data_IF_119892316245
#
_entry.id   IF_119892316245
#
_cell.length_a   1.000
_cell.length_b   1.000
_cell.length_c   1.000
_cell.angle_alpha   90.00
_cell.angle_beta   90.00
_cell.angle_gamma   90.00
#
_symmetry.space_group_name_H-M   'P 1'
#
loop_
_entity.id
_entity.type
_entity.pdbx_description
1 polymer ?
#
# COMPACT_ATOMS: atom_id res chain seq x y z
N UNK A 1 0.45 -10.02 -21.44
CA UNK A 1 -0.36 -11.20 -20.80
C UNK A 1 -0.35 -10.81 -19.22
N UNK A 2 -1.85 -10.88 -18.81
CA UNK A 2 -2.08 -10.78 -17.30
C UNK A 2 -1.42 -11.79 -16.50
N UNK A 3 -1.11 -10.96 -15.18
CA UNK A 3 -0.51 -12.18 -14.50
C UNK A 3 -1.37 -12.98 -13.96
N UNK A 4 -2.92 -12.72 -13.98
CA UNK A 4 -3.84 -13.15 -13.14
C UNK A 4 -4.77 -13.16 -13.99
N UNK A 5 -5.45 -14.49 -13.49
CA UNK A 5 -6.80 -15.14 -14.35
C UNK A 5 -7.93 -14.87 -13.61
N UNK A 6 -8.21 -14.19 -12.44
CA UNK A 6 -9.43 -13.62 -11.97
C UNK A 6 -9.08 -12.85 -11.24
N UNK A 7 -8.96 -11.64 -11.04
CA UNK A 7 -8.75 -10.37 -10.54
C UNK A 7 -9.94 -9.57 -9.70
N UNK A 8 -10.81 -10.58 -8.68
CA UNK A 8 -11.93 -10.42 -8.04
C UNK A 8 -12.22 -11.09 -7.30
N UNK A 9 -10.81 -12.45 -7.14
CA UNK A 9 -11.09 -13.35 -5.61
C UNK A 9 -9.74 -13.43 -4.90
N UNK A 10 -9.98 -13.81 -3.49
CA UNK A 10 -8.44 -13.92 -2.91
C UNK A 10 -8.23 -15.31 -3.36
N UNK A 11 -6.84 -15.27 -3.84
CA UNK A 11 -6.24 -16.39 -3.96
C UNK A 11 -5.67 -16.98 -2.54
N UNK A 12 -5.57 -17.93 -1.81
CA UNK A 12 -5.20 -18.60 -0.50
C UNK A 12 -3.85 -19.49 -0.88
N UNK A 13 -3.77 -20.06 -1.99
CA UNK A 13 -2.39 -20.79 -2.44
C UNK A 13 -1.40 -19.70 -3.31
N UNK A 14 -1.40 -18.63 -3.25
CA UNK A 14 -0.08 -17.70 -3.59
C UNK A 14 0.37 -17.30 -2.40
N UNK A 15 1.46 -17.43 -1.72
CA UNK A 15 2.43 -16.96 -1.09
C UNK A 15 2.66 -15.47 -1.66
N UNK A 16 3.08 -14.97 -2.56
CA UNK A 16 3.04 -13.97 -3.51
C UNK A 16 3.19 -14.08 -5.05
N UNK A 17 3.12 -12.77 -5.69
CA UNK A 17 3.11 -12.36 -6.97
C UNK A 17 4.12 -11.14 -7.20
N UNK A 18 4.76 -11.22 -7.72
CA UNK A 18 5.78 -10.58 -8.67
C UNK A 18 5.97 -10.24 -10.06
N UNK A 19 6.83 -9.49 -10.68
CA UNK A 19 6.58 -9.77 -11.99
C UNK A 19 8.00 -10.75 -11.91
N UNK A 20 8.99 -10.81 -11.58
CA UNK A 20 10.02 -12.02 -12.00
C UNK A 20 10.90 -12.23 -10.89
N UNK A 21 10.54 -13.47 -10.21
CA UNK A 21 11.67 -13.71 -8.77
C UNK A 21 13.02 -13.61 -8.63
N UNK A 22 13.70 -14.11 -10.03
CA UNK A 22 15.31 -14.09 -11.01
C UNK A 22 15.18 -12.78 -10.24
N UNK A 23 15.08 -11.58 -10.47
CA UNK A 23 15.45 -10.46 -10.00
C UNK A 23 16.16 -9.90 -8.46
N UNK A 24 15.73 -11.02 -7.77
CA UNK A 24 15.82 -10.88 -6.37
C UNK A 24 17.12 -10.81 -5.82
N UNK A 25 18.36 -11.55 -6.36
CA UNK A 25 19.59 -11.34 -6.11
C UNK A 25 20.03 -9.99 -6.67
N UNK A 26 19.61 -8.75 -7.71
CA UNK A 26 20.04 -7.65 -7.97
C UNK A 26 19.21 -7.16 -6.65
N UNK A 27 18.45 -6.92 -6.44
CA UNK A 27 17.18 -6.01 -5.32
C UNK A 27 17.80 -6.41 -4.11
N UNK A 28 18.61 -7.60 -3.55
CA UNK A 28 19.63 -7.82 -2.20
C UNK A 28 20.25 -6.89 -2.24
N UNK A 29 21.05 -6.43 -3.45
CA UNK A 29 22.41 -5.84 -3.92
C UNK A 29 22.31 -4.66 -3.60
N UNK A 30 20.95 -3.99 -3.95
CA UNK A 30 20.14 -2.22 -3.94
C UNK A 30 19.87 -2.07 -2.44
N UNK A 31 18.79 -3.21 -1.93
CA UNK A 31 18.89 -3.27 -0.40
C UNK A 31 19.86 -3.19 0.24
N UNK A 32 21.16 -3.87 0.27
CA UNK A 32 22.15 -3.48 1.36
C UNK A 32 22.86 -1.88 1.02
N UNK A 33 22.61 -1.35 0.02
CA UNK A 33 23.30 -0.55 -0.19
C UNK A 33 22.34 0.98 0.23
N UNK A 34 20.90 0.45 -0.03
CA UNK A 34 20.05 1.37 0.74
C UNK A 34 19.88 1.32 2.41
N UNK A 35 20.37 0.71 3.16
CA UNK A 35 20.35 0.50 4.38
C UNK A 35 21.80 1.15 4.78
N UNK A 36 22.58 1.26 4.10
CA UNK A 36 23.89 2.52 4.60
C UNK A 36 23.25 3.65 4.35
N UNK A 37 22.05 3.98 3.31
CA UNK A 37 21.67 5.44 3.55
C UNK A 37 20.37 6.06 4.31
N UNK A 38 20.03 4.41 5.13
CA UNK A 38 18.72 4.52 5.57
C UNK A 38 19.16 4.40 7.31
N UNK A 39 19.68 5.28 8.07
CA UNK A 39 19.86 4.86 9.12
C UNK A 39 19.28 5.28 10.35
N UNK A 40 17.94 5.97 10.46
CA UNK A 40 16.95 5.52 11.00
C UNK A 40 16.49 4.82 11.27
N UNK A 41 16.00 3.44 10.09
CA UNK A 41 15.40 2.33 10.20
C UNK A 41 16.76 1.26 10.85
N UNK A 42 17.39 1.85 10.63
CA UNK A 42 18.74 0.52 10.59
C UNK A 42 18.96 1.01 12.52
N UNK A 43 19.10 1.62 12.73
CA UNK A 43 18.88 2.37 14.29
C UNK A 43 17.50 1.55 15.04
N UNK A 44 16.69 2.07 14.62
CA UNK A 44 15.45 1.52 15.03
C UNK A 44 15.69 0.06 14.59
N UNK A 45 15.68 -1.01 13.97
CA UNK A 45 16.21 -2.44 13.92
C UNK A 45 16.94 -2.81 15.59
N UNK A 46 18.39 -1.93 15.59
CA UNK A 46 19.24 -2.38 16.45
C UNK A 46 18.81 -1.91 17.80
N UNK A 47 17.91 -0.88 18.02
CA UNK A 47 17.25 -0.99 19.37
C UNK A 47 16.47 -1.61 20.08
N UNK A 48 15.10 -2.13 18.60
CA UNK A 48 13.91 -2.69 19.09
C UNK A 48 14.16 -4.04 18.46
N UNK A 49 14.63 -4.28 17.78
CA UNK A 49 15.14 -6.25 17.30
C UNK A 49 15.20 -6.76 18.19
N UNK A 50 16.01 -6.96 19.56
CA UNK A 50 16.04 -7.44 20.24
C UNK A 50 14.94 -7.70 21.42
N UNK A 51 13.37 -6.65 21.59
CA UNK A 51 12.51 -6.57 22.16
C UNK A 51 11.67 -7.66 21.25
N UNK A 52 11.63 -7.27 20.09
CA UNK A 52 10.56 -7.99 19.47
C UNK A 52 8.98 -7.02 19.15
N UNK A 53 8.98 -5.73 19.68
CA UNK A 53 7.36 -5.14 19.58
C UNK A 53 6.31 -5.44 18.89
N UNK A 54 6.76 -6.12 17.66
CA UNK A 54 5.71 -6.13 16.26
C UNK A 54 5.60 -8.05 16.59
N UNK A 55 6.00 -8.89 17.75
CA UNK A 55 5.59 -10.06 17.78
C UNK A 55 3.93 -10.64 17.77
N UNK A 56 4.26 -11.04 16.87
CA UNK A 56 2.69 -11.74 16.43
C UNK A 56 1.65 -10.39 16.11
N UNK A 57 1.71 -9.58 15.78
CA UNK A 57 1.20 -8.51 14.61
C UNK A 57 1.62 -8.47 13.33
N UNK A 58 0.21 -8.35 12.75
CA UNK A 58 -0.04 -8.91 11.26
C UNK A 58 -0.28 -7.38 10.54
N UNK A 59 0.87 -7.16 10.01
CA UNK A 59 0.70 -6.16 9.13
C UNK A 59 0.51 -5.95 7.69
N UNK A 60 -0.58 -5.18 6.95
CA UNK A 60 -0.99 -4.63 5.17
C UNK A 60 -0.07 -3.79 4.90
N UNK A 61 0.46 -3.79 4.30
CA UNK A 61 1.08 -2.27 3.47
C UNK A 61 0.70 -2.46 2.13
N UNK A 62 0.09 -0.99 1.92
CA UNK A 62 0.05 -0.33 0.77
C UNK A 62 0.78 0.79 0.46
N UNK A 63 1.75 0.70 0.18
CA UNK A 63 3.02 2.44 -0.18
C UNK A 63 3.44 1.63 -1.12
N UNK A 64 3.94 2.53 -1.86
CA UNK A 64 5.24 2.07 -3.04
C UNK A 64 6.20 1.51 -2.72
N UNK A 65 5.94 0.02 -3.75
CA UNK A 65 6.67 -1.16 -3.92
C UNK A 65 8.55 -1.12 -3.79
N UNK A 66 9.18 -0.26 -3.23
CA UNK A 66 10.41 0.16 -3.91
C UNK A 66 12.03 -0.54 -3.04
N UNK A 67 12.71 -0.20 -3.28
CA UNK A 67 14.14 -0.11 -2.43
C UNK A 67 13.97 0.07 -1.31
N UNK A 68 13.61 1.33 -1.10
CA UNK A 68 13.30 2.12 0.38
C UNK A 68 12.22 1.45 0.85
N UNK A 69 11.32 0.79 0.33
CA UNK A 69 10.17 0.14 1.25
C UNK A 69 10.59 -1.10 1.34
N UNK A 70 11.33 -1.53 0.68
CA UNK A 70 11.94 -3.13 1.39
C UNK A 70 12.79 -2.99 1.87
N UNK A 71 13.65 -1.97 2.80
CA UNK A 71 13.97 -1.64 4.10
C UNK A 71 13.18 -1.32 4.80
N UNK A 72 11.68 -0.44 4.67
CA UNK A 72 11.06 -0.56 6.05
C UNK A 72 10.19 -1.77 6.12
N UNK A 73 10.26 -2.89 5.61
CA UNK A 73 8.85 -4.08 5.65
C UNK A 73 10.44 -5.06 6.13
N UNK A 74 11.39 -5.23 6.00
CA UNK A 74 12.55 -5.65 6.43
C UNK A 74 13.07 -5.28 8.27
N UNK A 75 12.85 -4.05 8.49
CA UNK A 75 12.81 -3.62 9.57
C UNK A 75 11.21 -4.16 10.50
N UNK A 76 10.37 -3.55 9.83
CA UNK A 76 9.08 -4.10 10.77
C UNK A 76 9.21 -5.80 10.94
N UNK A 77 9.90 -6.32 10.28
CA UNK A 77 9.83 -8.14 9.67
C UNK A 77 10.85 -8.22 11.16
N UNK A 78 11.87 -7.23 10.97
CA UNK A 78 13.23 -7.37 12.00
C UNK A 78 12.47 -7.10 13.52
N UNK A 79 11.54 -6.54 13.98
CA UNK A 79 10.69 -6.21 14.87
C UNK A 79 10.09 -6.99 15.07
N UNK A 80 9.60 -8.03 14.61
CA UNK A 80 8.75 -9.49 14.33
C UNK A 80 7.27 -9.04 14.27
N UNK A 81 7.54 -8.74 13.11
CA UNK A 81 6.05 -8.42 12.29
C UNK A 81 5.61 -9.55 11.40
N UNK A 82 4.25 -10.47 11.10
CA UNK A 82 4.06 -10.63 9.75
C UNK A 82 3.67 -9.81 8.74
N UNK A 83 3.96 -9.80 7.46
CA UNK A 83 3.56 -8.80 6.67
C UNK A 83 3.01 -9.39 5.29
N UNK A 84 2.15 -8.63 4.99
CA UNK A 84 1.47 -9.04 3.25
C UNK A 84 1.54 -7.33 2.76
N UNK A 85 1.84 -7.29 1.39
CA UNK A 85 2.43 -5.78 0.91
C UNK A 85 1.81 -5.96 -0.88
N UNK A 86 1.13 -4.76 -0.63
CA UNK A 86 0.48 -4.60 -2.83
C UNK A 86 1.22 -3.09 -2.28
N UNK A 87 1.75 -2.32 -3.93
CA UNK A 87 1.80 -1.15 -4.22
C UNK A 87 0.84 -0.16 -3.85
N UNK A 88 0.82 0.93 -4.01
CA UNK A 88 -0.36 2.07 -3.97
C UNK A 88 -0.42 2.80 -5.20
N UNK A 89 0.48 2.35 -6.65
CA UNK A 89 0.62 2.61 -7.32
C UNK A 89 1.09 1.78 -8.49
N UNK A 90 0.00 1.78 -9.69
CA UNK A 90 0.39 0.97 -10.51
C UNK A 90 1.73 0.84 -11.28
N UNK A 91 2.36 2.07 -11.17
CA UNK A 91 4.06 1.94 -12.05
C UNK A 91 4.73 2.31 -10.90
N UNK A 92 4.86 2.55 -9.52
CA UNK A 92 5.75 2.69 -8.66
C UNK A 92 6.88 1.34 -8.26
N UNK A 93 6.30 0.45 -8.10
CA UNK A 93 6.73 -0.93 -7.91
C UNK A 93 8.07 -0.96 -8.85
N UNK A 94 9.29 -1.23 -8.22
CA UNK A 94 10.83 -1.84 -8.38
C UNK A 94 10.58 -3.37 -8.53
N UNK A 95 10.89 -3.92 -9.42
CA UNK A 95 10.30 -5.53 -9.47
C UNK A 95 11.57 -6.24 -9.10
N UNK A 96 12.51 -5.34 -8.86
CA UNK A 96 13.47 -6.73 -8.52
C UNK A 96 13.28 -6.14 -6.34
N UNK A 97 12.89 -5.15 -5.96
CA UNK A 97 12.51 -5.05 -5.25
C UNK A 97 11.92 -5.68 -4.01
N UNK A 98 10.97 -6.00 -4.84
CA UNK A 98 9.41 -6.59 -4.93
C UNK A 98 9.63 -8.49 -4.52
N UNK A 99 11.11 -9.10 -5.65
CA UNK A 99 11.36 -10.28 -5.86
C UNK A 99 12.14 -10.30 -4.59
N UNK A 100 13.28 -9.27 -4.19
CA UNK A 100 13.70 -9.77 -3.32
C UNK A 100 13.25 -9.86 -1.61
N UNK A 101 12.00 -8.86 -1.31
CA UNK A 101 11.47 -9.21 -0.38
C UNK A 101 10.44 -10.51 -0.49
N UNK A 102 10.05 -10.73 -1.39
CA UNK A 102 9.19 -11.92 -1.70
C UNK A 102 10.27 -13.68 -1.60
N UNK A 103 11.21 -13.71 -2.50
CA UNK A 103 12.19 -14.70 -1.94
C UNK A 103 12.80 -14.95 -0.65
N UNK A 104 12.87 -13.38 0.10
CA UNK A 104 13.65 -13.59 1.84
C UNK A 104 12.48 -13.81 2.53
N UNK A 105 11.58 -13.89 2.09
CA UNK A 105 10.20 -14.57 2.82
C UNK A 105 10.16 -13.07 3.69
N UNK A 106 10.50 -12.17 3.39
CA UNK A 106 10.12 -10.77 4.74
C UNK A 106 8.38 -10.58 4.44
N UNK A 107 8.07 -10.81 3.47
CA UNK A 107 6.13 -10.29 3.26
C UNK A 107 6.14 -10.87 1.96
N UNK A 108 4.62 -11.25 2.49
CA UNK A 108 4.27 -11.84 1.41
C UNK A 108 4.02 -10.43 0.19
N UNK A 109 4.39 -10.71 -0.80
CA UNK A 109 3.98 -9.16 -2.10
C UNK A 109 2.92 -9.64 -3.04
N UNK A 110 2.71 -8.57 -3.31
CA UNK A 110 1.48 -8.61 -4.34
C UNK A 110 1.95 -7.51 -5.66
N UNK A 111 3.20 -7.30 -6.02
CA UNK A 111 3.14 -6.11 -6.88
C UNK A 111 4.18 -6.61 -7.79
N UNK A 112 3.46 -5.42 -8.82
CA UNK A 112 4.58 -5.35 -10.32
C UNK A 112 4.75 -3.96 -10.92
N UNK A 113 5.46 -3.58 -11.34
CA UNK A 113 5.29 -2.27 -12.55
C UNK A 113 4.28 -3.22 -13.47
N UNK A 114 3.40 -1.67 -13.98
CA UNK A 114 2.62 -1.83 -14.82
C UNK A 114 1.42 -3.04 -15.14
N UNK A 115 1.15 -2.52 -13.77
CA UNK A 115 -0.54 -3.25 -13.31
C UNK A 115 -1.31 -3.16 -14.40
N UNK A 116 -2.53 -3.80 -14.46
CA UNK A 116 -3.63 -2.67 -14.81
C UNK A 116 -4.35 -2.46 -13.40
N UNK A 117 -5.89 -1.42 -13.87
CA UNK A 117 -6.20 -1.15 -12.32
C UNK A 117 -6.92 -2.32 -11.71
N UNK A 118 -7.72 -3.38 -12.13
CA UNK A 118 -8.00 -4.26 -11.86
C UNK A 118 -6.77 -5.43 -10.80
N UNK A 119 -5.85 -5.53 -11.69
CA UNK A 119 -4.88 -6.34 -10.98
C UNK A 119 -3.89 -5.33 -9.59
N UNK A 120 -4.56 -4.28 -9.48
CA UNK A 120 -3.96 -3.24 -8.56
C UNK A 120 -5.14 -3.31 -7.39
N UNK A 121 -6.01 -3.57 -7.48
CA UNK A 121 -7.07 -3.79 -6.19
C UNK A 121 -7.12 -5.23 -5.90
N UNK A 122 -7.08 -5.66 -6.86
CA UNK A 122 -6.90 -7.30 -6.22
C UNK A 122 -5.49 -7.57 -5.66
N UNK A 123 -4.09 -6.93 -6.33
CA UNK A 123 -3.26 -7.05 -5.44
C UNK A 123 -3.31 -6.09 -3.88
N UNK A 124 -4.16 -5.25 -3.87
CA UNK A 124 -4.61 -4.70 -2.60
C UNK A 124 -5.35 -5.69 -1.29
N UNK A 125 -6.71 -6.19 -2.06
CA UNK A 125 -7.28 -7.12 -1.75
C UNK A 125 -6.48 -8.36 -1.01
N UNK A 126 -5.51 -8.81 -2.05
CA UNK A 126 -4.51 -10.42 -1.28
C UNK A 126 -3.93 -9.65 -0.24
N UNK A 127 -3.70 -8.52 -0.03
CA UNK A 127 -2.63 -7.65 0.95
C UNK A 127 -3.51 -7.61 2.41
N UNK A 128 -4.59 -7.50 2.14
CA UNK A 128 -5.55 -7.00 3.29
C UNK A 128 -6.57 -8.34 3.27
N UNK A 129 -6.59 -9.71 2.77
CA UNK A 129 -6.70 -10.84 3.43
C UNK A 129 -5.54 -11.80 3.68
N UNK A 130 -6.27 -12.07 5.10
CA UNK A 130 -5.25 -12.88 5.81
C UNK A 130 -5.18 -14.42 5.53
N UNK A 131 -4.74 -15.24 5.40
CA UNK A 131 -5.40 -17.12 5.31
C UNK A 131 -6.29 -17.49 6.07
N UNK A 132 -6.75 -16.69 7.12
CA UNK A 132 -7.75 -17.15 8.39
C UNK A 132 -9.01 -16.43 8.32
N UNK A 133 -8.81 -15.48 7.28
CA UNK A 133 -9.76 -14.16 6.73
C UNK A 133 -10.15 -13.60 8.07
N UNK A 134 -9.15 -13.17 8.88
CA UNK A 134 -8.72 -12.24 9.97
C UNK A 134 -8.53 -11.08 9.92
N UNK A 135 -7.79 -10.77 8.78
CA UNK A 135 -7.12 -9.63 8.21
C UNK A 135 -5.66 -9.03 9.21
N UNK A 136 -5.48 -8.02 9.21
CA UNK A 136 -4.20 -7.52 9.33
C UNK A 136 -4.52 -6.62 10.71
N UNK A 137 -3.80 -6.86 12.41
CA UNK A 137 -4.11 -5.80 13.08
C UNK A 137 -3.49 -4.18 13.00
N UNK A 138 -2.61 -4.23 12.08
CA UNK A 138 -1.84 -3.04 11.85
C UNK A 138 -2.08 -2.33 10.13
N UNK A 139 -2.24 -1.29 9.33
CA UNK A 139 -2.54 -1.17 8.21
C UNK A 139 -0.91 0.30 7.94
N UNK A 140 -0.45 0.11 6.81
CA UNK A 140 0.38 1.07 6.38
C UNK A 140 0.54 1.49 5.13
N UNK A 141 -0.23 2.64 5.29
CA UNK A 141 -0.73 2.97 4.25
C UNK A 141 -0.89 4.74 3.29
N UNK A 142 -0.63 4.40 2.03
CA UNK A 142 -0.39 5.58 1.35
C UNK A 142 -1.27 6.06 0.27
N UNK A 143 -2.00 7.40 0.26
CA UNK A 143 -2.69 7.50 -0.28
C UNK A 143 -4.50 7.28 -0.06
N UNK A 144 -4.59 6.26 0.70
CA UNK A 144 -5.57 5.45 1.45
C UNK A 144 -6.60 4.62 0.94
N UNK A 145 -5.69 3.92 0.08
CA UNK A 145 -6.93 2.69 -0.95
C UNK A 145 -7.18 2.01 -0.15
N UNK A 146 -5.98 1.02 0.53
CA UNK A 146 -6.69 0.40 1.68
C UNK A 146 -7.04 0.52 2.50
N UNK A 147 -7.31 1.76 3.35
CA UNK A 147 -8.22 2.18 4.00
C UNK A 147 -9.67 2.29 3.61
N UNK A 148 -9.78 3.06 2.54
CA UNK A 148 -10.65 2.92 1.88
C UNK A 148 -11.65 1.48 1.10
N UNK A 149 -10.94 0.91 0.54
CA UNK A 149 -11.22 -0.73 0.59
C UNK A 149 -12.41 -1.44 2.09
N UNK A 150 -11.55 -1.13 2.89
CA UNK A 150 -11.91 -1.55 3.70
C UNK A 150 -13.50 -0.76 4.39
N UNK A 151 -13.53 0.78 4.28
CA UNK A 151 -14.56 1.20 4.38
C UNK A 151 -15.68 0.88 3.58
N UNK A 152 -15.61 1.27 2.49
CA UNK A 152 -16.44 0.70 1.29
C UNK A 152 -17.17 -0.86 1.22
N UNK A 153 -16.54 -1.72 2.07
CA UNK A 153 -16.15 -3.21 1.90
C UNK A 153 -17.40 -3.36 3.38
N UNK A 154 -17.10 -2.65 4.43
CA UNK A 154 -18.33 -2.74 5.72
C UNK A 154 -19.54 -1.65 5.25
N UNK A 155 -19.44 -0.57 4.60
CA UNK A 155 -20.83 0.24 3.67
C UNK A 155 -21.63 -0.89 3.15
N UNK A 156 -20.60 -2.21 2.36
CA UNK A 156 -21.39 -2.14 1.01
C UNK A 156 -22.09 -4.01 1.94
N UNK A 157 -21.67 -4.39 3.10
CA UNK A 157 -21.71 -5.29 4.33
C UNK A 157 -22.80 -4.65 4.54
N UNK A 158 -22.98 -3.67 5.18
CA UNK A 158 -24.65 -3.29 6.04
C UNK A 158 -25.72 -2.75 5.19
N UNK A 159 -25.41 -2.48 4.18
CA UNK A 159 -26.18 -2.01 2.94
C UNK A 159 -27.05 -3.63 3.01
N UNK A 160 -26.24 -4.65 2.21
CA UNK A 160 -26.80 -6.11 2.30
C UNK A 160 -27.09 -6.88 2.78
N UNK A 161 -26.95 -6.73 4.10
CA UNK A 161 -27.24 -6.67 5.28
C UNK A 161 -29.27 -6.60 5.79
N UNK A 162 -29.21 -5.33 5.42
CA UNK A 162 -29.80 -4.66 5.72
C UNK A 162 -30.90 -4.73 4.73
N UNK A 163 -30.76 -4.74 3.90
CA UNK A 163 -32.15 -5.12 2.49
C UNK A 163 -31.47 -6.02 0.76
N UNK A 164 -30.06 -6.43 0.91
CA UNK A 164 -30.00 -7.19 0.37
C UNK A 164 -29.97 -6.07 -0.75
N UNK A 165 -29.02 -4.86 -0.89
CA UNK A 165 -28.40 -4.57 -1.63
C UNK A 165 -27.08 -4.57 -2.25
N UNK A 166 -26.89 -4.70 -3.15
CA UNK A 166 -25.65 -5.28 -3.60
C UNK A 166 -25.06 -3.87 -4.25
N UNK A 167 -23.49 -3.72 -4.07
CA UNK A 167 -22.99 -2.52 -4.72
C UNK A 167 -22.97 -3.00 -6.47
N UNK A 168 -23.51 -1.70 -6.97
CA UNK A 168 -23.79 -1.96 -8.41
C UNK A 168 -21.97 -0.82 -9.12
N UNK A 169 -21.56 -1.44 -9.81
CA UNK A 169 -20.61 -0.69 -10.99
C UNK A 169 -20.89 0.00 -11.51
N UNK A 170 -22.41 -0.02 -11.73
CA UNK A 170 -22.93 1.08 -13.17
C UNK A 170 -23.55 2.58 -12.05
N UNK A 171 -23.65 2.68 -11.24
CA UNK A 171 -23.49 3.48 -10.46
C UNK A 171 -22.21 4.56 -10.33
N UNK A 172 -20.82 4.23 -10.59
CA UNK A 172 -19.63 4.63 -10.55
C UNK A 172 -19.44 5.70 -11.59
N UNK A 173 -18.80 6.60 -10.71
CA UNK A 173 -18.50 7.80 -11.67
C UNK A 173 -17.07 7.76 -12.61
N UNK A 174 -16.61 7.18 -11.80
CA UNK A 174 -14.94 7.03 -12.44
C UNK A 174 -14.35 5.55 -12.37
N UNK A 175 -14.15 5.28 -13.68
CA UNK A 175 -13.66 4.10 -13.90
C UNK A 175 -13.13 3.22 -13.02
N UNK A 176 -12.15 3.67 -12.21
CA UNK A 176 -11.28 2.96 -11.24
C UNK A 176 -12.49 2.68 -9.90
N UNK A 177 -13.36 3.59 -9.63
CA UNK A 177 -14.25 2.96 -8.85
C UNK A 177 -15.23 2.01 -9.15
N UNK A 178 -15.90 1.80 -10.48
CA UNK A 178 -16.19 1.01 -11.23
C UNK A 178 -15.57 -0.08 -10.57
N UNK A 179 -14.32 -0.86 -10.30
CA UNK A 179 -13.55 -1.73 -10.28
C UNK A 179 -13.81 -1.74 -9.09
N UNK A 180 -13.35 -1.28 -8.21
CA UNK A 180 -13.81 -1.54 -6.74
C UNK A 180 -15.11 -2.04 -6.20
N UNK A 181 -16.18 -1.21 -6.90
CA UNK A 181 -17.47 -1.73 -6.54
C UNK A 181 -17.93 -3.18 -7.61
N UNK A 182 -17.14 -4.03 -8.71
CA UNK A 182 -17.24 -4.49 -8.74
C UNK A 182 -16.21 -5.46 -7.96
N UNK A 183 -15.58 -5.41 -7.43
CA UNK A 183 -14.30 -6.17 -6.50
C UNK A 183 -15.71 -6.46 -5.43
N UNK A 184 -15.93 -5.81 -4.59
CA UNK A 184 -16.44 -5.70 -3.50
C UNK A 184 -18.15 -6.52 -3.31
N UNK A 185 -18.35 -6.45 -4.83
CA UNK A 185 -19.69 -6.93 -4.81
C UNK A 185 -19.49 -8.36 -5.06
N UNK A 186 -18.24 -8.87 -5.57
CA UNK A 186 -17.92 -10.57 -5.87
C UNK A 186 -17.49 -10.68 -4.58
N UNK A 187 -16.76 -10.15 -3.57
CA UNK A 187 -16.21 -10.49 -2.46
C UNK A 187 -17.58 -10.47 -0.90
N UNK A 188 -18.36 -9.71 -1.52
CA UNK A 188 -19.76 -9.69 -0.43
C UNK A 188 -20.53 -11.22 -0.92
N UNK A 189 -20.31 -11.45 -1.93
CA UNK A 189 -21.03 -12.77 -2.34
C UNK A 189 -20.32 -14.10 -1.58
N UNK A 190 -18.74 -13.98 -1.65
CA UNK A 190 -18.01 -14.93 -0.92
C UNK A 190 -18.35 -15.02 0.28
N UNK A 191 -17.99 -13.97 0.78
CA UNK A 191 -17.68 -13.53 2.58
C UNK A 191 -18.44 -12.20 2.72
N UNK A 192 -19.64 -12.62 3.32
CA UNK A 192 -20.76 -11.11 3.50
C UNK A 192 -20.19 -10.76 4.76
N UNK A 193 -19.30 -11.13 6.33
CA UNK A 193 -18.65 -10.57 6.87
C UNK A 193 -17.09 -10.03 7.25
N UNK A 194 -16.62 -10.54 5.28
CA UNK A 194 -14.91 -10.25 5.41
C UNK A 194 -14.59 -8.98 5.97
N UNK A 195 -14.65 -7.82 5.43
CA UNK A 195 -14.42 -6.56 5.85
C UNK A 195 -14.82 -5.97 7.48
N UNK A 196 -16.03 -6.71 7.91
CA UNK A 196 -16.50 -6.27 9.45
C UNK A 196 -15.26 -6.92 10.62
N UNK A 197 -15.57 -8.34 9.88
CA UNK A 197 -14.14 -8.54 10.76
C UNK A 197 -12.64 -7.79 10.56
N UNK A 198 -12.35 -8.13 9.45
CA UNK A 198 -11.22 -7.01 9.33
C UNK A 198 -11.39 -5.81 10.03
N UNK A 199 -12.05 -5.00 10.07
CA UNK A 199 -12.33 -3.93 10.41
C UNK A 199 -12.22 -3.63 11.73
N UNK A 200 -13.15 -4.51 12.20
CA UNK A 200 -12.55 -4.52 13.73
C UNK A 200 -11.38 -5.23 14.79
N UNK A 201 -11.10 -6.32 13.92
CA UNK A 201 -9.43 -6.64 13.91
C UNK A 201 -8.59 -5.38 13.99
N UNK A 202 -8.58 -4.64 13.19
CA UNK A 202 -7.67 -3.51 12.73
C UNK A 202 -7.64 -2.83 14.06
N UNK A 203 -6.43 -2.70 14.41
CA UNK A 203 -6.05 -1.65 15.43
C UNK A 203 -5.71 -0.43 15.33
N UNK A 204 -5.35 -0.18 13.75
CA UNK A 204 -5.82 1.46 13.38
C UNK A 204 -4.15 1.08 12.27
N UNK A 205 -4.43 2.68 11.03
CA UNK A 205 -3.55 3.11 9.99
C UNK A 205 -2.99 4.10 10.64
N UNK A 206 -1.69 4.21 10.11
CA UNK A 206 -0.33 5.27 9.73
C UNK A 206 -0.30 5.71 8.06
N UNK A 207 -0.65 6.75 8.18
CA UNK A 207 -0.99 7.43 6.47
C UNK A 207 0.27 8.24 6.24
N UNK A 208 0.78 8.09 4.94
CA UNK A 208 2.19 8.46 4.65
C UNK A 208 1.94 9.83 3.85
N UNK A 209 0.63 10.38 3.15
CA UNK A 209 0.66 11.27 2.22
C UNK A 209 -0.61 12.32 2.59
N UNK A 210 -0.62 13.57 2.03
CA UNK A 210 -1.44 14.74 2.50
C UNK A 210 -2.84 14.04 1.65
N UNK A 211 -3.05 13.11 0.91
CA UNK A 211 -4.02 12.76 0.09
C UNK A 211 -4.18 12.12 1.39
N UNK A 212 -4.00 10.98 1.49
CA UNK A 212 -4.85 9.95 1.91
C UNK A 212 -4.74 10.05 3.39
N UNK A 213 -4.41 11.71 4.31
CA UNK A 213 -4.95 12.22 5.66
C UNK A 213 -5.96 12.80 5.29
N UNK A 214 -6.37 13.96 4.10
CA UNK A 214 -7.34 14.61 4.09
C UNK A 214 -8.77 13.76 3.89
N UNK A 215 -8.75 12.15 2.78
CA UNK A 215 -9.47 11.28 3.43
C UNK A 215 -10.12 10.65 4.99
N UNK A 216 -8.67 10.63 5.67
CA UNK A 216 -9.22 10.56 7.11
C UNK A 216 -9.64 11.22 7.97
N UNK A 217 -9.21 12.92 7.93
CA UNK A 217 -9.91 13.92 8.34
C UNK A 217 -11.27 13.78 7.72
N UNK A 218 -11.89 13.41 6.48
CA UNK A 218 -13.38 13.51 6.06
C UNK A 218 -13.65 12.52 6.93
N UNK A 219 -13.75 11.13 6.42
CA UNK A 219 -14.01 10.09 7.49
C UNK A 219 -14.06 10.41 9.13
N UNK A 220 -13.08 11.23 9.70
CA UNK A 220 -13.42 11.44 10.71
C UNK A 220 -14.50 12.03 11.14
N UNK A 221 -14.73 13.44 10.48
CA UNK A 221 -15.54 14.86 10.40
C UNK A 221 -17.18 14.35 10.08
N UNK A 222 -16.82 12.91 9.45
CA UNK A 222 -18.77 12.42 9.29
C UNK A 222 -18.85 11.49 10.33
N UNK A 223 -17.99 11.08 11.23
CA UNK A 223 -18.16 10.33 12.05
C UNK A 223 -17.75 8.54 11.29
N UNK A 224 -17.19 8.19 10.01
CA UNK A 224 -17.14 7.29 9.58
C UNK A 224 -15.93 6.19 9.98
N UNK A 225 -15.02 7.16 10.56
CA UNK A 225 -13.77 6.50 10.13
C UNK A 225 -14.08 5.17 11.84
N UNK A 226 -13.33 4.16 10.96
CA UNK A 226 -13.53 2.94 11.60
C UNK A 226 -12.33 2.37 12.67
N UNK A 227 -11.63 2.74 12.61
CA UNK A 227 -10.39 2.76 13.59
C UNK A 227 -9.17 3.53 13.57
N UNK A 228 -8.34 3.37 14.80
CA UNK A 228 -7.75 5.33 14.70
C UNK A 228 -6.33 5.56 13.71
N UNK A 229 -6.13 6.16 13.26
CA UNK A 229 -5.59 6.92 12.17
C UNK A 229 -4.35 7.49 12.68
N UNK A 230 -2.83 7.47 12.51
CA UNK A 230 -2.00 8.27 12.34
C UNK A 230 -1.55 8.67 11.65
N UNK A 231 -1.63 10.60 11.63
CA UNK A 231 -0.91 11.09 10.16
C UNK A 231 0.45 11.16 10.29
N UNK A 232 1.20 10.38 9.67
CA UNK A 232 2.80 10.08 9.23
C UNK A 232 3.20 11.86 8.57
N UNK A 233 2.49 11.94 7.78
CA UNK A 233 2.81 12.93 7.08
C UNK A 233 3.02 14.46 7.00
N UNK A 234 2.19 14.69 8.31
CA UNK A 234 2.18 15.84 9.25
C UNK A 234 3.42 16.11 10.22
N UNK A 235 4.56 15.22 10.28
CA UNK A 235 5.42 14.95 11.44
C UNK A 235 6.46 15.67 10.27
N UNK A 236 6.67 17.23 11.21
CA UNK A 236 7.97 17.65 10.81
C UNK A 236 8.80 17.25 9.98
N UNK A 237 9.74 16.07 10.30
CA UNK A 237 11.07 15.19 9.35
C UNK A 237 10.19 14.36 8.60
N UNK A 238 9.10 14.46 8.04
CA UNK A 238 8.03 14.10 6.60
C UNK A 238 7.78 15.11 5.94
N UNK A 239 6.82 15.68 6.34
CA UNK A 239 6.30 16.47 5.51
C UNK A 239 7.75 17.85 4.97
N UNK A 240 8.61 18.44 6.43
CA UNK A 240 9.92 19.27 5.46
C UNK A 240 10.93 18.86 4.92
N UNK A 241 10.88 17.34 5.02
CA UNK A 241 12.23 17.29 4.02
C UNK A 241 11.67 15.75 3.31
N UNK A 242 10.92 14.95 2.76
CA UNK A 242 10.39 13.79 2.15
C UNK A 242 9.75 14.63 0.76
N UNK A 243 8.36 15.47 1.32
CA UNK A 243 7.42 16.21 0.28
C UNK A 243 8.51 17.63 -0.48
N UNK A 244 9.42 18.24 0.63
CA UNK A 244 10.44 19.20 -0.51
C UNK A 244 11.48 18.90 -0.89
N UNK A 245 12.13 17.72 -0.41
CA UNK A 245 13.83 17.52 -0.71
C UNK A 245 13.53 16.38 -1.68
N UNK A 246 12.58 15.58 -1.58
CA UNK A 246 12.75 14.39 -1.85
C UNK A 246 11.92 14.30 -3.53
N UNK A 247 10.99 15.85 -3.76
CA UNK A 247 10.63 15.90 -4.38
C UNK A 247 11.16 17.43 -5.37
N UNK A 248 12.43 17.74 -5.24
CA UNK A 248 13.36 18.71 -5.57
C UNK A 248 14.23 17.50 -6.21
N UNK A 249 14.76 16.02 -5.68
CA UNK A 249 15.74 15.20 -6.21
C UNK A 249 14.77 14.60 -7.24
N UNK A 250 13.53 13.87 -7.20
CA UNK A 250 13.29 12.66 -7.71
C UNK A 250 12.05 13.47 -9.10
N UNK A 251 11.64 14.39 -8.77
CA UNK A 251 11.07 15.55 -9.87
C UNK A 251 11.80 15.65 -11.38
N UNK A 252 13.20 16.39 -11.31
CA UNK A 252 13.98 16.29 -12.18
C UNK A 252 14.63 15.06 -13.18
N UNK A 253 14.71 13.63 -11.68
CA UNK A 253 15.27 12.86 -12.53
C UNK A 253 14.09 12.06 -13.13
N UNK A 254 12.63 12.05 -13.08
CA UNK A 254 12.07 11.46 -13.15
C UNK A 254 11.48 12.05 -14.71
N UNK A 255 11.51 13.62 -15.34
CA UNK A 255 11.17 14.34 -16.09
C UNK A 255 12.97 13.59 -17.78
N UNK A 256 14.02 13.31 -16.80
CA UNK A 256 15.27 13.22 -17.47
C UNK A 256 15.04 11.97 -18.05
N UNK A 257 14.54 11.06 -17.06
CA UNK A 257 14.43 9.56 -17.35
C UNK A 257 13.48 9.61 -18.59
N UNK A 258 12.79 10.50 -18.46
CA UNK A 258 11.50 9.86 -19.16
C UNK A 258 11.31 10.74 -20.78
N UNK A 259 12.66 11.28 -20.58
CA UNK A 259 12.03 12.47 -22.04
C UNK A 259 13.46 12.77 -22.26
N UNK A 260 14.85 12.49 -21.80
CA UNK A 260 16.05 12.95 -22.11
C UNK A 260 15.93 14.81 -22.18
N UNK A 261 14.73 15.42 -21.82
CA UNK A 261 14.42 16.78 -22.02
C UNK A 261 16.03 17.34 -21.46
N UNK A 262 16.21 18.32 -22.16
CA UNK A 262 17.00 19.85 -21.70
C UNK A 262 16.20 20.68 -20.75
N UNK A 263 16.07 20.67 -19.69
CA UNK A 263 15.71 21.93 -18.74
C UNK A 263 16.22 22.81 -18.78
N UNK A 264 17.06 23.12 -18.64
CA UNK A 264 17.93 24.54 -18.81
C UNK A 264 17.23 25.28 -19.89
N UNK A 265 17.27 26.56 -19.83
CA UNK A 265 16.55 27.37 -20.82
C UNK A 265 15.05 27.31 -20.78
N UNK A 266 14.39 26.25 -20.09
CA UNK A 266 12.94 26.18 -20.55
C UNK A 266 12.18 27.03 -19.57
N UNK A 267 11.12 27.50 -20.04
CA UNK A 267 10.03 27.68 -19.28
C UNK A 267 9.42 26.69 -18.59
N UNK A 268 9.35 26.54 -17.48
CA UNK A 268 8.54 25.37 -16.37
C UNK A 268 7.39 26.15 -15.32
N UNK A 269 5.75 25.42 -15.45
CA UNK A 269 4.95 26.08 -15.18
C UNK A 269 4.73 24.79 -13.82
N UNK A 270 4.62 25.42 -12.88
CA UNK A 270 4.32 24.36 -11.52
C UNK A 270 3.33 25.27 -11.16
N UNK A 271 2.22 24.25 -10.88
CA UNK A 271 0.80 24.49 -10.67
C UNK A 271 0.73 23.94 -8.97
N UNK A 272 0.74 25.19 -7.77
CA UNK A 272 0.61 25.01 -6.72
C UNK A 272 1.84 25.23 -6.28
N UNK A 273 2.35 25.52 -5.30
CA UNK A 273 3.47 26.37 -4.26
C UNK A 273 3.65 25.75 -2.59
N UNK A 274 3.02 24.58 -2.59
CA UNK A 274 2.86 23.87 -1.28
C UNK A 274 4.23 23.25 -0.92
N UNK A 275 4.40 22.20 -0.35
CA UNK A 275 5.48 21.56 0.44
C UNK A 275 6.21 20.60 -1.24
N UNK A 276 5.51 19.65 -1.86
CA UNK A 276 5.45 19.45 -2.91
C UNK A 276 5.96 20.50 -4.30
#
# INVERSE_FOLDING_TARGET
>A
MSLVQDVTRYNPDLLYLVRDIGEAAFGRKEIELAESEMPGLMAARSEYGPQQPLKGIRVAGSLHMTIQTAVLIETLKALGAELRWASCNIFSTQDHAAAAIAEAGSAAVFAWKGETLEEYWWCTLQALTWPDGEGPDLIVDDGGDATLLIHEGVKAELAYEKDGTLPDPDSAEEDEFRIVLTLLREQLQQDPGKWRRIAARCKGVSEETTTGVHRLYQMQQRGELLFPAINVNDAVTKSKFDNVYGCRHSLPDGIMRATDVMIAGKLVVICGYGDV
#
